data_IF_706702690543
#
_entry.id   IF_706702690543
#
_cell.length_a   1.000
_cell.length_b   1.000
_cell.length_c   1.000
_cell.angle_alpha   90.00
_cell.angle_beta   90.00
_cell.angle_gamma   90.00
#
_symmetry.space_group_name_H-M   'P 1'
#
loop_
_entity.id
_entity.type
_entity.pdbx_description
1 polymer ?
#
# COMPACT_ATOMS: atom_id res chain seq x y z
N UNK A 1 -55.80 19.49 35.08
CA UNK A 1 -55.68 21.64 34.68
C UNK A 1 -54.37 22.28 35.41
N UNK A 2 -53.68 22.13 34.41
CA UNK A 2 -53.78 22.31 32.89
C UNK A 2 -52.68 21.96 32.16
N UNK A 3 -52.54 21.67 30.96
CA UNK A 3 -50.77 20.97 30.29
C UNK A 3 -50.26 22.21 29.82
N UNK A 4 -48.80 21.84 29.79
CA UNK A 4 -47.77 22.79 28.74
C UNK A 4 -46.79 21.89 27.93
N UNK A 5 -47.38 21.76 26.77
CA UNK A 5 -46.80 21.39 25.59
C UNK A 5 -45.37 22.15 25.50
N UNK A 6 -43.88 21.10 24.82
CA UNK A 6 -43.03 21.84 24.40
C UNK A 6 -43.63 21.38 22.83
N UNK A 7 -43.47 22.53 21.82
CA UNK A 7 -43.85 22.61 20.67
C UNK A 7 -41.96 22.10 19.61
N UNK A 8 -42.06 20.71 19.39
CA UNK A 8 -40.70 20.77 18.34
C UNK A 8 -40.24 22.28 17.02
N UNK A 9 -39.62 22.68 16.68
CA UNK A 9 -39.06 23.28 15.57
C UNK A 9 -38.80 22.41 14.36
N UNK A 10 -39.75 22.53 13.62
CA UNK A 10 -39.91 21.65 12.01
C UNK A 10 -38.71 21.55 11.13
N UNK A 11 -38.77 20.90 10.35
CA UNK A 11 -37.58 20.52 9.65
C UNK A 11 -38.04 21.60 8.40
N UNK A 12 -36.76 21.91 7.26
CA UNK A 12 -37.69 22.30 6.25
C UNK A 12 -37.12 21.50 5.02
N UNK A 13 -37.96 20.96 4.12
CA UNK A 13 -37.93 20.59 2.65
C UNK A 13 -37.42 21.34 1.68
N UNK A 14 -36.14 21.62 1.44
CA UNK A 14 -35.90 22.12 0.03
C UNK A 14 -33.99 22.02 -0.46
N UNK A 15 -33.71 21.03 -0.83
CA UNK A 15 -32.53 20.95 -1.89
C UNK A 15 -32.84 20.33 -3.22
N UNK A 16 -32.72 20.75 -4.32
CA UNK A 16 -33.07 20.26 -5.67
C UNK A 16 -31.86 19.22 -5.99
N UNK A 17 -32.17 17.92 -6.93
CA UNK A 17 -31.82 17.21 -7.18
C UNK A 17 -30.45 17.72 -8.21
N UNK A 18 -29.37 18.18 -7.96
CA UNK A 18 -28.36 18.28 -9.01
C UNK A 18 -27.15 17.89 -9.23
N UNK A 19 -26.25 16.85 -9.54
CA UNK A 19 -24.92 16.72 -9.43
C UNK A 19 -24.52 15.21 -9.81
N UNK A 20 -25.51 14.62 -11.01
CA UNK A 20 -24.91 13.15 -11.41
C UNK A 20 -23.25 13.48 -11.62
N UNK A 21 -22.69 14.59 -12.11
CA UNK A 21 -21.43 14.86 -12.05
C UNK A 21 -20.51 15.00 -11.40
N UNK A 22 -20.40 14.67 -9.84
CA UNK A 22 -19.78 14.48 -8.54
C UNK A 22 -18.98 13.49 -8.89
N UNK A 23 -19.75 12.53 -9.20
CA UNK A 23 -19.32 10.88 -8.51
C UNK A 23 -18.27 10.54 -9.55
N UNK A 24 -18.01 10.78 -10.73
CA UNK A 24 -16.78 10.93 -11.47
C UNK A 24 -15.54 11.41 -11.17
N UNK A 25 -15.56 12.59 -10.28
CA UNK A 25 -13.91 13.13 -10.24
C UNK A 25 -13.65 12.43 -8.66
N UNK A 26 -14.85 11.84 -7.63
CA UNK A 26 -13.74 11.37 -6.31
C UNK A 26 -12.94 10.10 -7.01
N UNK A 27 -13.27 9.00 -8.15
CA UNK A 27 -12.62 8.11 -8.50
C UNK A 27 -11.55 8.76 -8.78
N UNK A 28 -11.36 9.64 -9.88
CA UNK A 28 -10.10 9.89 -10.36
C UNK A 28 -8.70 10.63 -9.27
N UNK A 29 -9.40 11.17 -8.53
CA UNK A 29 -8.33 11.88 -7.40
C UNK A 29 -7.68 11.22 -7.04
N UNK A 30 -7.76 10.35 -7.16
CA UNK A 30 -6.79 9.91 -5.95
C UNK A 30 -5.62 8.03 -5.96
N UNK A 31 -5.31 7.87 -7.29
CA UNK A 31 -4.71 7.23 -8.42
C UNK A 31 -3.41 8.02 -8.42
N UNK A 32 -2.73 8.79 -7.35
CA UNK A 32 -1.83 9.36 -6.73
C UNK A 32 -0.62 8.12 -7.41
N UNK A 33 -0.03 7.59 -8.80
CA UNK A 33 0.83 6.76 -8.48
C UNK A 33 2.20 7.09 -8.12
N UNK A 34 1.64 5.73 -7.58
CA UNK A 34 2.72 5.30 -6.54
C UNK A 34 3.84 4.38 -7.12
N UNK A 35 5.15 5.40 -6.88
CA UNK A 35 6.37 4.85 -7.22
C UNK A 35 7.46 4.08 -6.79
N UNK A 36 8.57 3.39 -6.99
CA UNK A 36 9.45 2.84 -6.17
C UNK A 36 10.26 3.30 -5.94
N UNK A 37 10.76 3.68 -4.18
CA UNK A 37 11.84 4.33 -4.53
C UNK A 37 13.45 4.18 -4.68
N UNK A 38 13.59 2.51 -5.76
CA UNK A 38 14.66 2.59 -6.07
C UNK A 38 14.80 2.80 -7.52
N UNK A 39 13.98 2.36 -8.24
CA UNK A 39 13.70 2.32 -9.65
C UNK A 39 13.29 3.76 -10.09
N UNK A 40 12.32 3.74 -9.10
CA UNK A 40 11.47 5.42 -9.37
C UNK A 40 10.18 5.18 -10.93
N UNK A 41 10.30 3.96 -10.90
CA UNK A 41 9.17 3.42 -11.69
C UNK A 41 7.99 3.13 -10.96
N UNK A 42 6.84 2.76 -11.52
CA UNK A 42 5.45 2.88 -11.17
C UNK A 42 4.91 1.84 -10.64
N UNK A 43 4.93 1.50 -9.10
CA UNK A 43 4.22 0.67 -8.53
C UNK A 43 2.81 0.20 -8.66
N UNK A 44 2.27 -1.42 -9.37
CA UNK A 44 1.14 -1.80 -8.93
C UNK A 44 0.71 -1.74 -7.98
N UNK A 45 -0.49 -1.50 -8.33
CA UNK A 45 -1.61 -1.01 -7.13
C UNK A 45 -1.83 -2.02 -5.42
N UNK A 46 -1.22 -3.28 -6.05
CA UNK A 46 -1.43 -4.39 -5.38
C UNK A 46 0.17 -4.97 -5.04
N UNK A 47 0.79 -4.94 -5.62
CA UNK A 47 2.52 -6.02 -6.13
C UNK A 47 3.27 -4.95 -5.47
N UNK A 48 3.11 -4.58 -4.56
CA UNK A 48 4.58 -3.64 -3.83
C UNK A 48 4.64 -3.94 -2.46
N UNK A 49 6.28 -3.97 -1.59
CA UNK A 49 6.23 -3.28 -0.33
C UNK A 49 6.44 -2.38 0.15
N UNK A 50 5.84 -1.98 1.21
CA UNK A 50 5.69 -0.91 1.52
C UNK A 50 6.25 -0.99 2.89
N UNK A 51 7.18 -0.11 3.44
CA UNK A 51 8.02 0.03 4.79
C UNK A 51 6.95 0.62 6.09
N UNK A 52 6.68 -0.60 6.80
CA UNK A 52 5.86 -0.23 7.98
C UNK A 52 6.42 1.10 8.97
N UNK A 53 7.31 1.29 9.05
CA UNK A 53 8.35 2.30 9.54
C UNK A 53 8.27 3.90 8.65
N UNK A 54 8.12 3.57 7.09
CA UNK A 54 8.75 4.82 7.10
C UNK A 54 7.95 4.89 5.26
N UNK A 55 6.88 5.72 5.89
CA UNK A 55 5.63 5.88 4.63
C UNK A 55 6.27 6.15 3.25
N UNK A 56 7.41 6.52 2.87
CA UNK A 56 7.95 6.77 1.98
C UNK A 56 8.63 5.71 1.03
N UNK A 57 9.16 4.94 1.62
CA UNK A 57 9.54 3.75 1.83
C UNK A 57 8.72 2.73 0.83
N UNK A 58 8.48 2.93 -0.59
CA UNK A 58 7.71 1.76 -1.22
C UNK A 58 8.19 0.91 -2.47
N UNK A 59 8.54 0.14 -2.31
CA UNK A 59 9.66 -0.90 -3.48
C UNK A 59 8.88 -1.81 -4.08
N UNK A 60 9.11 -1.70 -5.72
CA UNK A 60 8.29 -2.75 -6.46
C UNK A 60 9.08 -4.10 -6.30
N UNK A 61 8.49 -5.54 -6.12
CA UNK A 61 8.80 -6.53 -6.23
C UNK A 61 10.16 -7.08 -6.75
N UNK A 62 10.77 -6.44 -7.94
CA UNK A 62 12.07 -6.92 -8.61
C UNK A 62 12.83 -6.30 -7.51
N UNK A 63 12.85 -4.71 -7.24
CA UNK A 63 14.01 -4.58 -6.20
C UNK A 63 13.74 -5.06 -4.96
N UNK A 64 13.05 -5.29 -4.70
CA UNK A 64 12.60 -5.88 -2.62
C UNK A 64 13.74 -7.50 -3.28
N UNK A 65 13.10 -8.21 -4.22
CA UNK A 65 13.77 -9.58 -4.56
C UNK A 65 14.83 -9.36 -4.38
N UNK A 66 15.81 -8.37 -5.43
CA UNK A 66 16.89 -8.27 -5.51
C UNK A 66 17.50 -8.06 -4.05
N UNK A 67 16.78 -6.88 -3.33
CA UNK A 67 17.44 -7.09 -2.04
C UNK A 67 17.40 -8.33 -1.19
N UNK A 68 16.44 -9.02 -1.17
CA UNK A 68 16.67 -10.16 -0.44
C UNK A 68 17.43 -11.12 -0.75
N UNK A 69 17.52 -11.76 -2.12
CA UNK A 69 18.81 -12.40 -2.24
C UNK A 69 20.11 -11.50 -1.93
N UNK A 70 20.93 -9.74 -2.34
CA UNK A 70 21.44 -9.49 -1.74
C UNK A 70 21.90 -10.24 -0.58
N UNK A 71 21.04 -9.47 0.53
CA UNK A 71 20.90 -9.94 1.89
C UNK A 71 20.91 -11.07 2.50
N UNK A 72 20.84 -12.70 1.87
CA UNK A 72 20.76 -13.58 1.72
C UNK A 72 19.25 -14.26 2.58
N UNK A 73 18.36 -15.18 1.31
CA UNK A 73 17.88 -15.95 2.35
C UNK A 73 17.69 -17.03 3.01
N UNK A 74 18.05 -17.03 3.76
CA UNK A 74 18.25 -17.29 5.33
C UNK A 74 18.68 -16.93 6.49
N UNK A 75 18.44 -15.64 6.34
CA UNK A 75 18.58 -14.49 7.44
C UNK A 75 17.77 -13.68 7.15
N UNK A 76 17.49 -12.78 8.39
CA UNK A 76 16.77 -11.82 8.79
C UNK A 76 16.84 -10.48 7.47
N UNK A 77 16.23 -10.51 6.31
CA UNK A 77 16.39 -9.36 5.50
C UNK A 77 15.57 -8.29 6.02
N UNK A 78 16.35 -6.96 6.38
CA UNK A 78 15.86 -5.85 6.04
C UNK A 78 15.46 -4.92 5.21
N UNK A 79 15.00 -3.82 5.53
CA UNK A 79 13.91 -2.78 4.77
C UNK A 79 15.06 -2.92 3.17
N UNK A 80 15.04 -2.73 1.82
CA UNK A 80 15.18 -2.34 0.68
C UNK A 80 15.47 -1.28 0.89
N UNK A 81 15.96 -0.22 1.34
CA UNK A 81 16.29 1.02 1.40
C UNK A 81 17.74 0.69 1.63
N UNK A 82 18.43 -0.24 2.63
CA UNK A 82 19.45 -0.32 3.14
C UNK A 82 19.63 0.39 4.56
N UNK A 83 18.56 0.43 4.87
CA UNK A 83 18.46 1.27 6.75
C UNK A 83 17.78 0.38 7.07
N UNK A 84 18.06 -0.06 8.45
CA UNK A 84 17.66 -0.55 9.79
C UNK A 84 16.26 0.06 10.13
N UNK A 85 15.22 0.46 9.44
CA UNK A 85 13.94 0.90 10.00
C UNK A 85 13.33 0.24 11.36
N UNK A 86 12.99 0.79 12.30
CA UNK A 86 12.17 0.50 13.58
C UNK A 86 11.02 0.33 13.26
N UNK A 87 10.37 -0.96 13.83
CA UNK A 87 8.87 -0.93 13.98
C UNK A 87 8.60 0.00 15.08
N UNK A 88 7.07 -0.02 14.39
CA UNK A 88 6.19 1.43 15.18
C UNK A 88 6.92 1.31 16.36
N UNK A 89 7.21 2.20 17.60
CA UNK A 89 6.63 1.94 18.76
C UNK A 89 7.83 1.44 19.62
N UNK A 90 8.87 0.99 18.65
CA UNK A 90 9.95 -0.24 19.39
C UNK A 90 10.99 0.18 18.70
N UNK A 91 12.24 -0.56 19.06
CA UNK A 91 13.46 -0.45 18.78
C UNK A 91 14.31 -1.73 17.67
N UNK A 92 13.23 -3.05 17.43
CA UNK A 92 13.22 -3.73 16.83
C UNK A 92 12.60 -3.26 15.12
N UNK A 93 14.55 -3.71 14.37
CA UNK A 93 14.42 -3.60 12.88
C UNK A 93 13.53 -4.41 12.25
N UNK A 94 12.29 -3.45 11.74
CA UNK A 94 11.53 -4.30 10.95
C UNK A 94 12.06 -5.47 9.73
N UNK A 95 12.25 -6.65 10.13
CA UNK A 95 12.56 -7.55 8.32
C UNK A 95 11.34 -7.94 8.06
N UNK A 96 11.67 -8.53 6.46
CA UNK A 96 10.64 -9.56 5.92
C UNK A 96 10.00 -10.47 6.42
N UNK A 97 9.19 -11.33 6.11
CA UNK A 97 8.58 -12.71 6.76
C UNK A 97 9.12 -13.63 6.11
N UNK A 98 9.51 -15.24 6.38
CA UNK A 98 9.79 -16.05 6.14
C UNK A 98 8.92 -16.69 4.50
N UNK A 99 7.33 -16.17 4.82
CA UNK A 99 6.60 -16.10 3.96
C UNK A 99 6.48 -15.31 2.75
N UNK A 100 6.32 -13.79 3.11
CA UNK A 100 6.79 -12.73 2.21
C UNK A 100 8.08 -13.15 1.70
N UNK A 101 9.05 -13.69 1.79
CA UNK A 101 10.33 -14.04 0.94
C UNK A 101 9.84 -14.80 0.37
N UNK A 102 8.93 -16.01 0.52
CA UNK A 102 9.23 -16.56 0.04
C UNK A 102 8.08 -16.71 -1.34
N UNK A 103 6.71 -15.48 -1.01
CA UNK A 103 6.49 -15.90 -1.99
C UNK A 103 6.87 -14.62 -2.81
N UNK A 104 8.02 -13.54 -2.56
CA UNK A 104 8.59 -12.47 -3.09
C UNK A 104 9.46 -12.99 -4.39
N UNK A 105 9.78 -14.01 -3.81
CA UNK A 105 10.98 -14.80 -4.83
C UNK A 105 9.75 -16.44 -5.17
N UNK A 106 9.13 -16.38 -4.88
CA UNK A 106 8.60 -17.48 -5.23
C UNK A 106 7.76 -17.74 -6.96
N UNK A 107 7.57 -16.01 -7.49
CA UNK A 107 7.13 -16.26 -8.91
C UNK A 107 8.14 -15.71 -9.77
N UNK A 108 9.39 -16.03 -9.73
CA UNK A 108 10.78 -16.05 -10.25
C UNK A 108 11.33 -17.34 -10.50
N UNK A 109 10.30 -18.25 -10.89
CA UNK A 109 10.80 -19.28 -10.53
C UNK A 109 10.42 -20.50 -12.46
N UNK A 110 10.00 -19.79 -12.72
CA UNK A 110 9.31 -20.02 -14.49
C UNK A 110 9.53 -19.33 -15.24
N UNK A 111 10.74 -18.30 -15.50
CA UNK A 111 10.63 -18.30 -17.01
C UNK A 111 12.40 -18.58 -17.61
N UNK A 112 12.59 -19.50 -17.58
CA UNK A 112 13.11 -20.03 -19.05
C UNK A 112 13.27 -21.40 -18.95
N UNK A 113 12.15 -21.99 -19.72
CA UNK A 113 12.47 -22.81 -20.67
C UNK A 113 11.58 -22.69 -21.64
N UNK A 114 11.85 -21.46 -22.95
CA UNK A 114 12.29 -21.44 -24.40
C UNK A 114 13.38 -22.30 -24.21
N UNK A 115 12.78 -23.79 -24.77
CA UNK A 115 13.55 -24.25 -25.26
C UNK A 115 12.75 -24.93 -27.04
N UNK A 116 13.17 -23.01 -27.43
CA UNK A 116 13.26 -23.51 -29.33
C UNK A 116 14.86 -24.05 -29.65
N UNK A 117 14.41 -25.15 -30.13
CA UNK A 117 15.60 -25.60 -30.76
C UNK A 117 15.42 -27.19 -31.02
#
# INVERSE_FOLDING_TARGET
MDATTPTLPQVPPSVPLTNAAAAAAAAAANTATLKCTLCQERLEDTHFVQCPSVPHHKFCFPCSRDSIKRQGAGSEVYCPSGEKCPLANSNVPWAFMQGEIATILGEEFKVKKERDS
#
